data_IF_379329217046
#
_entry.id   IF_379329217046
#
_cell.length_a   1.000
_cell.length_b   1.000
_cell.length_c   1.000
_cell.angle_alpha   90.00
_cell.angle_beta   90.00
_cell.angle_gamma   90.00
#
_symmetry.space_group_name_H-M   'P 1'
#
loop_
_entity.id
_entity.type
_entity.pdbx_description
1 polymer ?
#
# COMPACT_ATOMS: atom_id res chain seq x y z
N UNK A 1 -3.39 0.78 32.76
CA UNK A 1 -2.59 1.42 34.37
C UNK A 1 -0.97 0.62 34.00
N UNK A 2 -0.03 1.10 33.98
CA UNK A 2 1.38 0.25 34.05
C UNK A 2 1.61 0.43 35.70
N UNK A 3 2.86 -0.54 35.78
CA UNK A 3 3.36 -0.13 36.66
C UNK A 3 3.89 0.65 37.18
N UNK A 4 4.93 1.27 36.07
CA UNK A 4 5.32 2.51 36.63
C UNK A 4 4.39 3.56 37.21
N UNK A 5 2.82 3.79 36.10
CA UNK A 5 2.81 4.35 36.62
C UNK A 5 1.53 4.76 38.38
N UNK A 6 1.43 2.91 38.48
CA UNK A 6 0.97 2.99 39.63
C UNK A 6 2.09 3.20 41.05
N UNK A 7 3.52 2.79 40.93
CA UNK A 7 4.35 3.73 41.81
C UNK A 7 4.06 4.72 41.96
N UNK A 8 4.42 5.67 40.65
CA UNK A 8 4.24 7.12 40.27
C UNK A 8 3.40 7.75 41.63
N UNK A 9 2.09 7.05 41.52
CA UNK A 9 0.80 7.36 41.99
C UNK A 9 0.86 6.61 43.80
N UNK A 10 1.59 6.55 43.85
CA UNK A 10 2.10 5.92 45.15
C UNK A 10 1.53 4.03 45.57
N UNK A 11 0.49 3.81 44.38
CA UNK A 11 0.11 2.33 44.90
C UNK A 11 1.05 1.23 45.06
N UNK A 12 2.28 1.59 44.75
CA UNK A 12 3.32 0.71 44.59
C UNK A 12 4.43 1.59 45.43
N UNK A 13 5.35 0.91 46.20
CA UNK A 13 6.26 1.47 46.82
C UNK A 13 7.85 1.29 45.62
N UNK A 14 7.45 0.36 44.82
CA UNK A 14 8.56 -0.20 43.19
C UNK A 14 7.55 -1.13 42.67
N UNK A 15 8.46 -0.64 41.29
CA UNK A 15 7.65 -1.86 40.55
C UNK A 15 8.68 -2.67 40.33
N UNK A 16 8.08 -4.06 40.64
CA UNK A 16 8.91 -4.83 40.90
C UNK A 16 9.82 -5.66 38.97
N UNK A 17 8.80 -5.16 38.02
CA UNK A 17 9.43 -5.34 36.80
C UNK A 17 10.13 -4.51 36.02
N UNK A 18 10.66 -3.57 36.63
CA UNK A 18 11.60 -2.77 36.04
C UNK A 18 12.91 -2.91 35.18
N UNK A 19 13.30 -4.22 36.68
CA UNK A 19 14.43 -4.79 36.08
C UNK A 19 14.65 -5.82 35.18
N UNK A 20 13.86 -6.40 34.60
CA UNK A 20 12.88 -7.45 33.51
C UNK A 20 13.32 -7.13 32.37
N UNK A 21 14.16 -7.47 31.22
CA UNK A 21 14.52 -7.45 30.10
C UNK A 21 14.03 -8.12 29.38
N UNK A 22 13.19 -8.07 28.06
CA UNK A 22 12.85 -9.14 27.15
C UNK A 22 14.29 -10.33 27.22
N UNK A 23 15.43 -9.65 26.90
CA UNK A 23 16.25 -10.76 26.99
C UNK A 23 16.82 -11.77 28.06
N UNK A 24 15.92 -11.17 29.23
CA UNK A 24 15.95 -12.47 30.61
C UNK A 24 15.17 -13.63 29.93
N UNK A 25 14.27 -13.20 29.18
CA UNK A 25 12.97 -14.81 28.66
C UNK A 25 13.94 -15.54 27.58
N UNK A 26 14.93 -15.02 27.26
CA UNK A 26 14.94 -15.40 25.40
C UNK A 26 14.33 -14.32 24.87
N UNK A 27 13.49 -13.23 24.70
CA UNK A 27 12.86 -12.84 23.90
C UNK A 27 13.73 -11.42 24.01
N UNK A 28 14.34 -11.56 22.04
CA UNK A 28 14.82 -10.64 21.58
C UNK A 28 13.91 -9.95 20.35
N UNK A 29 14.03 -8.56 20.36
CA UNK A 29 12.79 -7.45 19.30
C UNK A 29 13.49 -8.54 18.08
N UNK A 30 12.58 -8.94 17.06
CA UNK A 30 12.66 -9.37 15.77
C UNK A 30 13.30 -8.21 15.19
N UNK A 31 14.74 -8.16 14.27
CA UNK A 31 15.40 -7.31 13.75
C UNK A 31 14.48 -6.79 12.73
N UNK A 32 14.09 -5.51 13.09
CA UNK A 32 13.89 -4.54 11.38
C UNK A 32 13.50 -5.34 10.20
N UNK A 33 12.51 -5.81 9.60
CA UNK A 33 12.57 -5.77 8.03
C UNK A 33 12.94 -5.14 7.60
N UNK A 34 13.98 -4.54 6.42
CA UNK A 34 14.56 -4.29 5.98
C UNK A 34 14.18 -4.69 4.29
N UNK A 35 12.89 -5.47 3.77
CA UNK A 35 12.62 -6.21 2.91
C UNK A 35 11.61 -4.79 2.36
N UNK A 36 12.44 -4.35 1.06
CA UNK A 36 11.67 -4.12 0.23
C UNK A 36 11.60 -4.32 -1.54
N UNK A 37 10.39 -4.02 -2.67
CA UNK A 37 10.33 -4.58 -3.57
C UNK A 37 10.67 -3.33 -4.67
N UNK A 38 11.95 -3.62 -5.44
CA UNK A 38 12.18 -3.27 -6.71
C UNK A 38 11.56 -2.96 -7.85
N UNK A 39 11.29 -2.24 -8.69
CA UNK A 39 10.97 -2.13 -9.97
C UNK A 39 10.20 -3.72 -10.98
N UNK A 40 10.95 -4.41 -11.06
CA UNK A 40 10.79 -5.98 -11.43
C UNK A 40 9.47 -6.49 -10.32
N UNK A 41 10.05 -6.44 -9.64
CA UNK A 41 9.31 -7.07 -8.15
C UNK A 41 8.05 -6.38 -8.11
N UNK A 42 7.64 -4.79 -8.32
CA UNK A 42 6.59 -4.10 -8.55
C UNK A 42 5.39 -4.56 -9.41
N UNK A 43 6.20 -4.65 -10.59
CA UNK A 43 6.35 -5.21 -11.89
C UNK A 43 4.86 -6.69 -11.68
N UNK A 44 5.97 -7.57 -11.26
CA UNK A 44 5.49 -8.67 -10.78
C UNK A 44 4.35 -8.90 -10.26
N UNK A 45 4.25 -8.12 -9.12
CA UNK A 45 2.92 -7.75 -8.33
C UNK A 45 1.70 -7.44 -8.89
N UNK A 46 2.04 -6.03 -10.02
CA UNK A 46 1.23 -5.28 -10.19
C UNK A 46 0.27 -6.69 -11.23
N UNK A 47 0.85 -7.54 -12.41
CA UNK A 47 0.41 -8.25 -13.24
C UNK A 47 -0.36 -9.41 -12.43
N UNK A 48 0.17 -9.78 -10.84
CA UNK A 48 -0.17 -11.25 -10.52
C UNK A 48 -2.02 -10.56 -9.83
N UNK A 49 -1.60 -9.03 -9.56
CA UNK A 49 -3.23 -8.36 -8.88
C UNK A 49 -4.13 -8.37 -10.26
N UNK A 50 -3.77 -7.70 -11.25
CA UNK A 50 -4.28 -8.09 -12.08
C UNK A 50 -5.22 -9.52 -12.43
N UNK A 51 -4.57 -10.31 -12.74
CA UNK A 51 -4.50 -11.79 -13.33
C UNK A 51 -5.46 -12.30 -12.26
N UNK A 52 -5.36 -12.13 -10.58
CA UNK A 52 -5.83 -12.12 -9.46
C UNK A 52 -7.50 -11.92 -9.43
N UNK A 53 -7.48 -10.93 -10.22
CA UNK A 53 -8.90 -10.05 -10.06
C UNK A 53 -9.67 -10.62 -11.43
N UNK A 54 -8.95 -11.00 -12.43
CA UNK A 54 -9.85 -11.00 -13.67
C UNK A 54 -10.43 -12.54 -13.42
N UNK A 55 -9.81 -13.64 -13.00
CA UNK A 55 -10.52 -14.82 -12.15
C UNK A 55 -11.58 -15.17 -11.56
N UNK A 56 -12.38 -13.88 -11.32
CA UNK A 56 -13.65 -13.68 -10.83
C UNK A 56 -14.63 -13.99 -11.55
N UNK A 57 -14.41 -13.24 -12.74
CA UNK A 57 -15.52 -13.48 -13.59
C UNK A 57 -15.80 -14.76 -14.34
N UNK A 58 -14.88 -15.38 -14.47
CA UNK A 58 -14.96 -17.00 -15.11
C UNK A 58 -15.27 -17.92 -13.98
N UNK A 59 -15.34 -17.24 -12.89
CA UNK A 59 -16.20 -18.70 -11.86
C UNK A 59 -18.12 -18.28 -12.10
N UNK A 60 -18.17 -17.22 -12.92
CA UNK A 60 -19.48 -17.16 -12.71
C UNK A 60 -19.82 -17.19 -13.91
N UNK A 61 -18.92 -17.46 -15.06
CA UNK A 61 -19.54 -18.56 -16.48
C UNK A 61 -19.06 -19.81 -17.10
N UNK A 62 -19.12 -20.53 -16.12
CA UNK A 62 -18.83 -22.04 -15.91
C UNK A 62 -17.26 -22.77 -16.56
N UNK A 63 -16.47 -21.60 -16.61
CA UNK A 63 -15.13 -22.04 -16.98
C UNK A 63 -14.27 -22.66 -16.17
N UNK A 64 -13.26 -23.69 -16.77
CA UNK A 64 -12.66 -24.63 -16.06
C UNK A 64 -11.67 -23.44 -15.20
N UNK A 65 -11.97 -23.21 -14.00
CA UNK A 65 -11.95 -22.15 -13.03
C UNK A 65 -10.50 -21.93 -12.35
N UNK A 66 -9.72 -21.25 -12.56
CA UNK A 66 -9.22 -20.91 -11.12
C UNK A 66 -9.88 -20.74 -9.81
N UNK A 67 -8.55 -21.17 -8.91
CA UNK A 67 -9.06 -21.83 -7.28
C UNK A 67 -10.25 -20.30 -6.86
N UNK A 68 -11.50 -20.69 -6.07
CA UNK A 68 -12.08 -19.02 -6.08
C UNK A 68 -11.47 -18.65 -4.89
N UNK A 69 -10.53 -19.53 -4.08
CA UNK A 69 -9.57 -18.63 -3.10
C UNK A 69 -8.48 -17.87 -3.40
N UNK A 70 -8.10 -18.52 -4.89
CA UNK A 70 -7.48 -16.87 -5.32
C UNK A 70 -7.74 -15.50 -5.96
N UNK A 71 -8.96 -15.66 -6.45
CA UNK A 71 -9.86 -14.89 -6.52
C UNK A 71 -10.20 -13.33 -5.24
N UNK A 72 -9.13 -12.41 -6.28
CA UNK A 72 -9.46 -10.50 -5.25
C UNK A 72 -11.00 -10.14 -5.48
N UNK A 73 -11.25 -9.65 -4.38
CA UNK A 73 -12.55 -8.80 -4.94
C UNK A 73 -11.42 -8.03 -5.47
N UNK A 74 -12.55 -6.41 -6.39
CA UNK A 74 -11.83 -5.13 -7.04
C UNK A 74 -11.40 -4.74 -6.03
N UNK A 75 -12.64 -4.44 -4.85
CA UNK A 75 -11.75 -3.67 -3.58
C UNK A 75 -10.44 -3.76 -3.21
N UNK A 76 -9.95 -5.11 -2.93
CA UNK A 76 -8.90 -5.38 -2.28
C UNK A 76 -8.10 -5.14 -2.89
N UNK A 77 -7.90 -5.53 -4.47
CA UNK A 77 -6.71 -5.51 -5.49
C UNK A 77 -6.38 -3.97 -5.28
N UNK A 78 -7.75 -3.19 -5.56
CA UNK A 78 -7.66 -1.67 -6.00
C UNK A 78 -7.09 -1.10 -4.89
N UNK A 79 -7.22 -1.16 -3.46
CA UNK A 79 -6.82 -0.88 -2.34
C UNK A 79 -4.57 -1.17 -2.16
N UNK A 80 -4.58 -2.36 -2.58
CA UNK A 80 -3.29 -2.30 -2.13
C UNK A 80 -2.61 -1.68 -3.92
N UNK A 81 -3.37 -1.30 -5.14
CA UNK A 81 -2.56 -0.70 -5.63
C UNK A 81 -2.45 1.02 -5.58
N UNK A 82 -3.55 1.18 -4.37
CA UNK A 82 -3.43 2.54 -3.80
C UNK A 82 -2.05 2.44 -2.97
N UNK A 83 -1.71 1.79 -2.21
CA UNK A 83 -0.57 1.84 -1.28
C UNK A 83 0.51 1.75 -2.59
N UNK A 84 0.78 1.10 -3.18
CA UNK A 84 2.05 0.76 -4.09
C UNK A 84 1.92 2.35 -5.03
N UNK A 85 0.37 3.35 -5.16
CA UNK A 85 0.88 4.33 -5.97
C UNK A 85 1.30 5.39 -4.58
N UNK A 86 1.14 5.32 -3.19
CA UNK A 86 1.17 6.65 -2.30
C UNK A 86 1.88 5.98 -0.99
N UNK A 87 1.92 4.80 -0.68
CA UNK A 87 2.89 4.32 0.85
C UNK A 87 2.05 4.76 1.72
N UNK A 88 0.69 4.89 1.46
CA UNK A 88 -0.20 5.01 2.56
C UNK A 88 -0.39 3.84 3.62
N UNK A 89 -0.70 3.72 5.08
CA UNK A 89 -0.78 2.51 5.53
C UNK A 89 -1.79 1.77 5.05
N UNK A 90 -1.65 0.18 5.42
CA UNK A 90 -2.69 -0.24 4.92
C UNK A 90 -4.08 -0.16 5.71
N UNK A 91 -3.96 0.57 6.82
CA UNK A 91 -5.38 0.95 7.29
C UNK A 91 -6.23 2.46 7.07
N UNK A 92 -5.17 3.23 6.40
CA UNK A 92 -5.64 4.54 5.50
C UNK A 92 -6.09 4.04 4.22
N UNK A 93 -5.67 2.97 3.83
CA UNK A 93 -6.17 2.86 2.61
C UNK A 93 -7.44 2.03 2.29
N UNK A 94 -7.95 0.47 3.23
CA UNK A 94 -9.00 0.06 3.90
C UNK A 94 -10.05 1.03 4.26
N UNK A 95 -9.75 1.88 4.67
CA UNK A 95 -10.59 3.10 5.52
C UNK A 95 -11.21 4.34 4.93
N UNK A 96 -10.91 4.24 3.61
CA UNK A 96 -10.69 5.20 2.86
C UNK A 96 -12.28 5.81 2.57
N UNK A 97 -12.71 7.05 2.20
CA UNK A 97 -14.21 7.13 2.12
C UNK A 97 -14.44 8.33 1.03
N UNK A 98 -15.49 8.38 0.49
CA UNK A 98 -15.68 8.83 -0.77
C UNK A 98 -15.90 10.87 -0.18
N UNK A 99 -15.97 10.77 0.77
CA UNK A 99 -16.17 12.52 1.12
C UNK A 99 -14.84 13.36 1.85
N UNK A 100 -13.84 12.03 1.93
CA UNK A 100 -12.27 12.52 2.13
C UNK A 100 -11.71 13.05 0.76
N UNK A 101 -12.12 12.99 -0.51
CA UNK A 101 -11.65 13.11 -1.95
C UNK A 101 -11.76 14.28 -2.22
N UNK A 102 -11.34 15.08 -2.86
CA UNK A 102 -11.62 16.52 -3.16
C UNK A 102 -10.49 17.07 -4.80
N UNK A 103 -11.06 16.71 -5.73
CA UNK A 103 -10.52 16.58 -7.20
C UNK A 103 -9.32 15.39 -6.64
N UNK A 104 -7.96 15.90 -6.87
CA UNK A 104 -7.03 15.21 -6.65
C UNK A 104 -6.33 14.53 -5.18
N UNK A 105 -7.24 15.84 -4.02
CA UNK A 105 -6.54 15.61 -3.09
C UNK A 105 -7.46 14.87 -2.17
N UNK A 106 -6.79 13.54 -1.18
CA UNK A 106 -7.58 12.90 -0.47
C UNK A 106 -6.76 13.40 0.81
N UNK A 107 -8.23 13.57 2.07
CA UNK A 107 -7.36 13.97 2.95
C UNK A 107 -7.93 12.75 3.97
N UNK A 108 -7.09 12.20 4.58
CA UNK A 108 -7.01 11.04 5.44
C UNK A 108 -7.13 12.22 6.56
N UNK A 109 -8.35 11.50 8.12
CA UNK A 109 -8.44 12.64 9.44
C UNK A 109 -7.78 11.88 10.13
N UNK A 110 -7.50 12.64 11.41
CA UNK A 110 -6.55 12.32 12.29
C UNK A 110 -6.15 10.66 12.35
N UNK A 111 -4.32 10.41 11.39
CA UNK A 111 -4.34 9.11 11.82
C UNK A 111 -3.32 8.73 12.97
N UNK A 112 -3.31 7.14 13.09
CA UNK A 112 -2.69 7.03 14.18
C UNK A 112 -1.14 8.15 15.14
N UNK A 113 -0.97 9.08 14.36
CA UNK A 113 -0.31 9.88 15.23
C UNK A 113 -0.96 11.18 15.38
N UNK A 114 -1.95 11.21 15.17
CA UNK A 114 -2.77 12.60 16.19
C UNK A 114 -3.14 14.03 14.74
N UNK A 115 -2.53 13.40 13.59
CA UNK A 115 -2.35 14.28 12.36
C UNK A 115 -3.38 14.16 11.25
N UNK A 116 -3.58 15.13 10.65
CA UNK A 116 -4.69 14.75 9.34
C UNK A 116 -3.10 14.54 8.46
N UNK A 117 -3.17 13.73 7.21
CA UNK A 117 -2.77 13.39 6.11
C UNK A 117 -3.34 13.81 4.85
N UNK A 118 -2.45 14.51 3.60
CA UNK A 118 -2.87 14.96 2.56
C UNK A 118 -2.44 14.42 1.76
N UNK A 119 -2.65 13.81 0.61
CA UNK A 119 -2.34 12.50 -0.13
C UNK A 119 -2.58 13.02 -1.58
N UNK A 120 -2.01 13.44 -2.31
CA UNK A 120 -2.00 13.68 -3.83
C UNK A 120 -2.23 12.23 -4.54
N UNK A 121 -3.84 12.18 -5.57
CA UNK A 121 -3.62 10.82 -6.01
C UNK A 121 -3.51 11.18 -7.29
N UNK A 122 -2.75 10.34 -8.25
CA UNK A 122 -2.26 10.32 -9.69
C UNK A 122 -3.54 10.63 -10.65
N UNK A 123 -3.57 10.54 -11.20
CA UNK A 123 -4.73 10.98 -12.53
C UNK A 123 -5.35 9.52 -12.76
N UNK A 124 -4.31 7.97 -12.77
CA UNK A 124 -4.55 7.15 -13.32
C UNK A 124 -5.37 6.19 -11.85
N UNK A 125 -4.88 6.46 -10.86
CA UNK A 125 -5.50 6.03 -9.53
C UNK A 125 -6.77 6.95 -8.70
N UNK A 126 -6.92 8.00 -9.77
CA UNK A 126 -8.34 8.72 -9.60
C UNK A 126 -8.99 8.00 -10.40
N UNK A 127 -9.06 6.96 -11.60
CA UNK A 127 -9.61 6.86 -12.57
C UNK A 127 -10.39 5.63 -11.82
N UNK A 128 -9.20 4.41 -11.46
CA UNK A 128 -9.34 3.26 -10.50
C UNK A 128 -10.73 3.38 -9.15
N UNK A 129 -10.30 4.96 -8.41
CA UNK A 129 -11.16 5.23 -7.54
C UNK A 129 -12.10 5.08 -8.17
N UNK A 130 -12.42 5.95 -9.63
CA UNK A 130 -14.11 5.80 -9.40
C UNK A 130 -14.47 4.85 -9.91
N UNK A 131 -14.12 4.10 -10.86
CA UNK A 131 -14.62 2.73 -11.07
C UNK A 131 -15.37 1.82 -9.84
N UNK A 132 -14.31 2.16 -8.58
CA UNK A 132 -14.91 1.63 -7.00
C UNK A 132 -16.61 1.86 -6.95
N UNK A 133 -17.05 2.62 -7.63
CA UNK A 133 -18.25 2.78 -7.36
C UNK A 133 -19.40 1.93 -8.02
N UNK A 134 -18.88 0.82 -8.76
CA UNK A 134 -19.76 -0.24 -9.45
C UNK A 134 -19.87 -1.18 -8.44
N UNK A 135 -18.90 -1.62 -7.66
CA UNK A 135 -18.16 -2.27 -6.15
C UNK A 135 -18.71 -2.25 -5.37
N UNK A 136 -18.92 -1.14 -4.89
CA UNK A 136 -18.94 -0.36 -3.48
C UNK A 136 -20.39 0.18 -3.48
N UNK A 137 -21.36 -0.20 -2.18
CA UNK A 137 -21.93 0.60 -1.73
C UNK A 137 -21.77 1.43 -0.23
N UNK A 138 -22.26 2.87 -0.51
CA UNK A 138 -22.11 3.62 1.10
C UNK A 138 -20.63 4.34 1.05
N UNK A 139 -20.28 4.42 2.48
CA UNK A 139 -19.61 5.50 3.07
C UNK A 139 -17.74 5.50 2.18
N UNK A 140 -17.44 4.14 1.84
CA UNK A 140 -16.42 3.46 2.12
C UNK A 140 -16.07 3.38 0.42
N UNK A 141 -14.34 3.66 -0.20
CA UNK A 141 -14.18 3.67 -1.43
C UNK A 141 -13.84 2.22 -1.55
N UNK A 142 -13.29 1.22 -0.55
CA UNK A 142 -13.15 -0.19 -1.05
C UNK A 142 -14.03 -0.67 0.36
N UNK A 143 -15.22 -1.27 -0.46
CA UNK A 143 -16.32 -1.67 0.27
C UNK A 143 -16.06 -3.39 0.61
N UNK A 144 -16.21 -4.06 1.71
CA UNK A 144 -16.33 -5.30 1.58
C UNK A 144 -17.49 -5.66 1.07
N UNK A 145 -17.33 -7.16 0.48
CA UNK A 145 -17.72 -7.97 -0.33
C UNK A 145 -18.71 -9.01 0.80
N UNK A 146 -18.58 -8.76 2.04
CA UNK A 146 -18.83 -9.96 2.89
C UNK A 146 -20.18 -9.45 3.86
N UNK A 147 -19.76 -7.98 3.93
CA UNK A 147 -20.73 -7.16 5.21
C UNK A 147 -20.60 -5.93 4.13
N UNK A 148 -21.76 -5.88 3.40
CA UNK A 148 -22.40 -4.30 2.37
C UNK A 148 -21.96 -3.13 3.87
N UNK A 149 -21.81 -1.81 3.46
CA UNK A 149 -21.88 -0.65 3.92
C UNK A 149 -20.14 -0.70 4.72
N UNK A 150 -19.69 -1.90 5.04
CA UNK A 150 -18.56 -1.66 5.92
C UNK A 150 -17.05 -1.75 5.10
N UNK A 151 -16.26 -1.19 5.29
CA UNK A 151 -15.12 -0.76 4.78
C UNK A 151 -14.24 -2.52 4.89
N UNK A 152 -13.56 -3.07 3.39
CA UNK A 152 -12.31 -4.40 3.76
C UNK A 152 -12.14 -4.12 4.98
N UNK A 153 -11.30 -5.32 5.48
CA UNK A 153 -10.90 -5.32 6.80
C UNK A 153 -9.05 -5.37 6.33
N UNK A 154 -8.53 -4.81 7.27
CA UNK A 154 -6.72 -4.62 7.09
C UNK A 154 -6.37 -6.35 7.06
N UNK A 155 -7.10 -7.39 7.40
CA UNK A 155 -6.50 -8.80 7.44
C UNK A 155 -6.93 -9.05 6.02
N UNK A 156 -8.26 -8.46 5.51
CA UNK A 156 -8.22 -8.96 3.78
C UNK A 156 -7.29 -8.40 3.37
N UNK A 157 -6.85 -7.70 3.19
CA UNK A 157 -5.62 -7.25 2.46
C UNK A 157 -4.12 -7.95 3.00
N UNK A 158 -3.98 -8.01 4.00
CA UNK A 158 -3.10 -9.20 4.07
C UNK A 158 -3.05 -10.27 3.92
N UNK A 159 -3.98 -11.16 3.77
CA UNK A 159 -4.43 -12.44 3.42
C UNK A 159 -4.32 -12.52 2.37
N UNK A 160 -5.16 -11.06 1.30
CA UNK A 160 -5.00 -11.35 -0.32
C UNK A 160 -3.22 -11.43 -0.62
N UNK A 161 -2.65 -10.49 -0.21
CA UNK A 161 -1.74 -10.40 -0.33
C UNK A 161 -0.35 -12.02 -0.60
N UNK A 162 -0.94 -12.56 0.84
CA UNK A 162 -0.28 -13.80 1.03
C UNK A 162 -0.97 -14.69 -0.30
N UNK A 163 -2.10 -14.86 -0.51
CA UNK A 163 -3.08 -16.07 -2.08
C UNK A 163 -2.00 -15.22 -2.78
N UNK A 164 -2.19 -14.18 -3.32
CA UNK A 164 -1.15 -13.62 -4.30
C UNK A 164 0.09 -13.96 -4.74
N UNK A 165 1.22 -14.04 -3.36
CA UNK A 165 2.81 -14.53 -2.99
C UNK A 165 2.56 -16.10 -3.72
N UNK A 166 1.84 -16.74 -2.71
CA UNK A 166 1.97 -18.33 -2.89
C UNK A 166 1.66 -18.35 -4.03
N UNK A 167 0.70 -18.02 -5.25
CA UNK A 167 0.26 -18.55 -6.20
C UNK A 167 1.13 -17.78 -7.70
N UNK A 168 1.21 -16.60 -7.48
CA UNK A 168 2.20 -16.06 -8.66
C UNK A 168 3.46 -15.53 -8.47
N UNK A 169 3.72 -15.41 -7.63
CA UNK A 169 5.00 -15.31 -6.89
C UNK A 169 5.69 -16.11 -6.02
N UNK A 170 5.90 -17.47 -5.86
CA UNK A 170 6.33 -18.40 -5.23
C UNK A 170 7.78 -18.09 -4.84
N UNK A 171 8.32 -17.79 -5.51
CA UNK A 171 10.01 -17.41 -5.96
C UNK A 171 10.41 -15.84 -5.17
N UNK A 172 9.62 -15.22 -4.57
CA UNK A 172 9.93 -13.83 -4.50
C UNK A 172 10.33 -13.71 -2.87
N UNK A 173 10.90 -13.36 -2.36
CA UNK A 173 11.15 -13.01 -0.80
C UNK A 173 9.92 -12.87 -0.24
N UNK A 174 9.22 -13.18 0.75
CA UNK A 174 7.75 -13.08 1.43
C UNK A 174 8.29 -11.53 1.91
N UNK A 175 7.26 -10.93 1.31
CA UNK A 175 6.78 -9.55 1.57
C UNK A 175 5.32 -9.31 2.39
N UNK A 176 4.43 -7.80 2.47
CA UNK A 176 3.66 -7.70 3.33
C UNK A 176 2.94 -6.19 3.17
N UNK A 177 2.16 -5.88 3.09
CA UNK A 177 1.48 -5.03 3.21
C UNK A 177 2.48 -3.50 3.31
N UNK A 178 3.24 -4.14 4.39
CA UNK A 178 4.24 -2.42 4.81
C UNK A 178 5.28 -2.47 4.27
N UNK A 179 5.80 -3.66 3.74
CA UNK A 179 6.67 -3.18 2.86
C UNK A 179 6.88 -2.93 1.45
N UNK A 180 5.32 -3.08 1.22
CA UNK A 180 5.09 -2.31 -0.01
C UNK A 180 4.97 -0.58 0.09
N UNK A 181 4.69 -0.36 1.05
CA UNK A 181 5.17 0.91 1.85
C UNK A 181 6.37 1.88 1.72
N UNK A 182 7.27 0.26 2.46
CA UNK A 182 8.75 0.87 2.40
C UNK A 182 8.94 0.75 0.90
N UNK A 183 8.96 0.30 -0.21
CA UNK A 183 9.26 -0.22 -1.45
C UNK A 183 8.70 1.19 -2.24
N UNK A 184 7.55 2.42 -1.88
CA UNK A 184 7.16 3.61 -1.87
C UNK A 184 8.23 4.41 -1.83
N UNK A 185 8.42 4.49 -0.44
CA UNK A 185 9.81 5.22 0.73
C UNK A 185 11.30 4.79 -0.42
N UNK A 186 11.54 3.81 -0.36
CA UNK A 186 13.15 3.28 -1.01
C UNK A 186 13.00 3.56 -2.79
N UNK A 187 11.69 3.83 -3.58
CA UNK A 187 11.89 4.05 -4.71
C UNK A 187 11.77 5.11 -4.88
N UNK A 188 11.05 6.30 -4.20
CA UNK A 188 11.22 7.63 -4.30
C UNK A 188 12.76 8.42 -3.93
N UNK A 189 13.62 7.29 -2.98
CA UNK A 189 15.00 7.64 -3.26
C UNK A 189 15.66 7.17 -4.01
N UNK A 190 15.66 5.80 -4.49
CA UNK A 190 16.66 5.53 -5.22
C UNK A 190 16.16 5.29 -6.52
N UNK A 191 15.35 6.06 -7.15
CA UNK A 191 14.71 6.08 -8.41
C UNK A 191 14.52 7.50 -9.04
N UNK A 192 14.06 8.42 -7.82
CA UNK A 192 13.62 9.90 -8.15
C UNK A 192 14.21 10.61 -7.40
N UNK A 193 15.61 10.18 -6.58
CA UNK A 193 16.42 10.78 -5.95
C UNK A 193 15.84 12.09 -5.13
N UNK A 194 14.80 11.70 -4.55
CA UNK A 194 14.00 12.47 -3.42
C UNK A 194 14.49 12.68 -2.17
N UNK A 195 14.41 13.83 -1.80
CA UNK A 195 14.91 14.33 -0.36
C UNK A 195 14.21 13.48 0.82
N UNK A 196 15.13 13.01 1.38
CA UNK A 196 14.17 12.00 2.31
C UNK A 196 13.61 13.03 3.67
N UNK A 197 13.68 14.28 3.83
CA UNK A 197 12.61 15.08 4.16
C UNK A 197 11.54 15.18 3.18
N UNK A 198 11.05 15.12 2.17
CA UNK A 198 9.81 14.71 1.28
C UNK A 198 9.11 13.66 1.45
N UNK A 199 10.05 12.13 1.97
CA UNK A 199 9.28 11.00 1.81
C UNK A 199 9.28 10.59 3.22
N UNK A 200 9.61 11.94 4.54
CA UNK A 200 9.30 11.66 5.69
C UNK A 200 7.69 12.10 5.81
N UNK A 201 7.54 13.27 4.60
CA UNK A 201 6.11 13.82 4.57
C UNK A 201 5.24 13.03 3.49
N UNK A 202 5.76 12.46 2.90
CA UNK A 202 4.96 11.42 1.90
C UNK A 202 4.25 10.28 3.14
N UNK A 203 5.43 9.86 3.81
CA UNK A 203 4.69 9.18 4.54
C UNK A 203 4.00 9.26 6.00
N UNK A 204 3.89 10.47 6.23
CA UNK A 204 3.32 11.15 6.99
C UNK A 204 3.92 10.87 8.58
N UNK A 205 4.83 10.80 8.38
CA UNK A 205 6.17 10.76 9.91
C UNK A 205 6.12 11.70 10.07
N UNK A 206 6.19 11.76 11.89
CA UNK A 206 6.43 12.91 12.79
C UNK A 206 7.86 13.12 13.01
N UNK A 207 8.17 14.48 12.46
CA UNK A 207 9.46 14.78 12.81
C UNK A 207 10.42 14.78 14.16
N UNK A 208 10.98 13.78 14.41
CA UNK A 208 11.70 13.44 15.71
C UNK A 208 12.04 15.19 16.63
N UNK A 209 12.25 16.06 15.53
CA UNK A 209 13.01 17.45 16.08
C UNK A 209 11.13 18.14 15.85
N UNK A 210 10.87 18.49 17.36
CA UNK A 210 9.90 19.40 17.46
C UNK A 210 10.08 21.07 16.93
N UNK A 211 11.21 21.04 17.06
CA UNK A 211 11.55 22.81 16.39
C UNK A 211 11.52 23.25 14.88
N UNK A 212 11.40 21.88 14.23
CA UNK A 212 11.11 21.76 12.54
C UNK A 212 10.01 21.85 12.08
N UNK A 213 9.06 21.62 13.14
CA UNK A 213 7.51 21.90 12.64
C UNK A 213 7.32 23.42 12.37
N UNK A 214 7.83 24.15 12.18
CA UNK A 214 6.93 25.68 12.45
C UNK A 214 7.64 26.44 11.23
N UNK A 215 8.46 26.01 10.52
CA UNK A 215 8.97 26.26 9.08
C UNK A 215 8.67 25.76 7.98
N UNK A 216 7.68 26.33 6.74
CA UNK A 216 7.96 26.33 5.32
C UNK A 216 6.60 25.19 4.75
N UNK A 217 5.22 25.21 5.65
CA UNK A 217 4.17 24.35 5.75
C UNK A 217 3.84 24.51 3.97
N UNK A 218 3.83 25.96 3.25
CA UNK A 218 3.20 26.00 1.59
C UNK A 218 4.07 25.36 0.88
N UNK A 219 5.59 25.43 0.87
CA UNK A 219 6.38 25.42 -0.15
C UNK A 219 6.64 23.55 -0.04
N UNK A 220 6.64 23.50 1.33
CA UNK A 220 6.37 21.56 1.33
C UNK A 220 5.10 20.77 0.69
N UNK A 221 4.19 21.80 0.68
CA UNK A 221 2.95 20.65 0.04
C UNK A 221 2.88 21.03 -0.78
N UNK A 222 3.49 21.62 -2.21
CA UNK A 222 3.77 22.23 -3.66
C UNK A 222 4.92 20.65 -4.17
N UNK A 223 6.07 20.76 -3.16
CA UNK A 223 7.26 19.95 -3.47
C UNK A 223 6.77 18.35 -3.33
N UNK A 224 5.75 18.17 -2.17
CA UNK A 224 4.75 16.99 -1.74
C UNK A 224 4.24 16.82 -2.68
N UNK A 225 3.27 17.35 -3.29
CA UNK A 225 2.49 17.09 -4.34
C UNK A 225 3.09 17.04 -5.78
N UNK A 226 4.06 17.14 -6.32
CA UNK A 226 5.06 16.71 -6.97
C UNK A 226 5.33 15.58 -7.24
N UNK A 227 6.11 15.12 -5.64
CA UNK A 227 6.46 13.69 -5.59
C UNK A 227 5.39 12.70 -5.47
N UNK A 228 4.53 12.83 -5.13
CA UNK A 228 3.50 11.96 -5.33
C UNK A 228 2.91 11.54 -6.84
N UNK A 229 3.01 13.22 -8.05
CA UNK A 229 2.72 12.51 -9.23
C UNK A 229 4.17 12.17 -9.87
N UNK A 230 5.17 12.36 -9.52
CA UNK A 230 6.40 11.59 -10.09
C UNK A 230 6.62 10.28 -10.09
N UNK A 231 6.14 9.95 -8.43
CA UNK A 231 6.03 8.32 -7.96
C UNK A 231 4.89 7.48 -8.91
N UNK A 232 4.15 8.65 -9.12
CA UNK A 232 2.87 7.78 -9.91
C UNK A 232 2.88 7.55 -11.31
N UNK A 233 3.67 8.51 -12.01
CA UNK A 233 4.51 8.38 -13.60
C UNK A 233 5.55 7.32 -13.65
N UNK A 234 6.29 7.37 -12.21
CA UNK A 234 7.08 6.40 -12.16
C UNK A 234 6.20 4.59 -12.61
N UNK A 235 5.39 4.54 -11.58
CA UNK A 235 4.59 3.51 -11.73
C UNK A 235 4.13 3.26 -13.00
N UNK A 236 3.25 4.36 -13.46
CA UNK A 236 2.79 4.01 -14.76
C UNK A 236 3.33 3.40 -15.85
N UNK A 237 4.76 4.43 -15.88
CA UNK A 237 5.87 4.08 -17.05
C UNK A 237 6.38 2.61 -16.90
N UNK A 238 6.94 2.35 -15.85
CA UNK A 238 7.61 1.37 -15.39
C UNK A 238 7.20 0.38 -14.42
N UNK A 239 6.00 0.45 -14.39
CA UNK A 239 5.20 -0.85 -13.61
C UNK A 239 4.06 -1.32 -14.52
N UNK A 240 3.15 -0.47 -15.06
CA UNK A 240 2.51 -0.80 -15.79
C UNK A 240 1.97 -1.25 -17.26
N UNK A 241 2.60 -0.16 -17.59
CA UNK A 241 3.02 -0.17 -19.14
C UNK A 241 3.71 -0.53 -20.17
N UNK A 242 4.51 -1.30 -19.70
CA UNK A 242 5.79 -2.00 -20.36
C UNK A 242 4.81 -3.40 -20.48
N UNK A 243 3.71 -3.72 -20.01
CA UNK A 243 3.21 -5.19 -20.51
C UNK A 243 2.42 -4.93 -22.03
N UNK A 244 2.30 -3.32 -22.37
CA UNK A 244 1.61 -2.87 -23.41
C UNK A 244 2.68 -3.63 -25.18
N UNK A 245 4.38 -3.40 -24.55
CA UNK A 245 4.88 -3.96 -25.99
C UNK A 245 5.42 -5.53 -25.54
N UNK A 246 4.70 -6.21 -26.25
CA UNK A 246 5.09 -7.61 -26.92
C UNK A 246 5.84 -8.04 -27.30
N UNK A 247 7.08 -8.79 -27.25
CA UNK A 247 8.25 -9.15 -27.74
C UNK A 247 7.84 -8.98 -29.29
N UNK A 248 8.85 -8.44 -30.38
CA UNK A 248 8.40 -8.29 -31.89
C UNK A 248 8.38 -9.50 -32.57
N UNK A 249 8.94 -10.58 -32.33
CA UNK A 249 9.47 -12.05 -32.61
C UNK A 249 8.56 -12.60 -33.78
N UNK A 250 7.61 -11.58 -34.42
CA UNK A 250 7.14 -12.63 -35.62
C UNK A 250 8.52 -12.67 -36.59
N UNK A 251 9.08 -13.29 -37.01
CA UNK A 251 9.85 -13.62 -38.29
C UNK A 251 8.34 -14.23 -39.09
N UNK A 252 8.17 -13.22 -40.19
CA UNK A 252 7.52 -13.73 -41.08
C UNK A 252 8.16 -14.28 -42.56
N UNK A 253 7.97 -15.70 -42.47
CA UNK A 253 8.47 -16.50 -43.44
C UNK A 253 7.31 -16.70 -44.16
N UNK A 254 8.33 -15.66 -45.46
CA UNK A 254 7.03 -16.13 -46.92
C UNK A 254 7.86 -17.61 -47.17
N UNK A 255 6.66 -18.12 -47.49
CA UNK A 255 6.64 -19.27 -48.73
C UNK A 255 6.49 -18.75 -50.10
N UNK A 256 7.41 -18.40 -50.75
CA UNK A 256 7.35 -19.28 -52.03
C UNK A 256 6.50 -20.25 -52.39
N UNK A 257 5.50 -19.84 -53.28
CA UNK A 257 4.96 -21.07 -54.17
C UNK A 257 6.21 -21.00 -55.20
N UNK A 258 6.67 -22.75 -55.11
CA UNK A 258 6.64 -23.15 -56.13
C UNK A 258 7.12 -24.49 -56.14
#
# INVERSE_FOLDING_TARGET
MTLDHANLQGMLEHNPARLLKPAMFGASMNKPRERWLPENELRMLWKALDDATVGGGSIASGGYGISSSVVLSHSVANALRLIIFTGVRRSEAAQMRWDQINGERWTIPATKNGKSHIVTLHPYMLSLIKTQREFTEGAYVFGSTSKPGFPITNDALTRALERVRSKYLAELTPFSPHDLRRSVATGCAEYLDAPERLIELLLNHVPKDRLIRTYQVGQQAEKLKKLFIEWGNFIMNNVITVQQNAPDNVIHIKFGNR
#
